data_IF_935998143117
#
_entry.id   IF_935998143117
#
_cell.length_a   1.000
_cell.length_b   1.000
_cell.length_c   1.000
_cell.angle_alpha   90.00
_cell.angle_beta   90.00
_cell.angle_gamma   90.00
#
_symmetry.space_group_name_H-M   'P 1'
#
loop_
_entity.id
_entity.type
_entity.pdbx_description
1 polymer ?
#
# COMPACT_ATOMS: atom_id res chain seq x y z
N UNK A 1 -7.43 -3.18 18.31
CA UNK A 1 -8.28 -4.02 16.94
C UNK A 1 -7.29 -3.55 15.87
N UNK A 2 -6.47 -4.09 14.99
CA UNK A 2 -5.79 -3.51 13.65
C UNK A 2 -6.67 -3.31 12.74
N UNK A 3 -7.51 -2.38 13.15
CA UNK A 3 -8.61 -2.12 11.92
C UNK A 3 -9.36 -2.23 10.39
N UNK A 4 -10.32 -3.50 9.73
CA UNK A 4 -10.74 -3.37 8.49
C UNK A 4 -10.51 -2.23 7.12
N UNK A 5 -10.08 -0.93 8.08
CA UNK A 5 -10.01 0.36 7.45
C UNK A 5 -8.49 0.71 7.10
N UNK A 6 -7.18 -0.18 7.76
CA UNK A 6 -5.85 0.71 7.69
C UNK A 6 -5.56 0.51 5.88
N UNK A 7 -4.81 1.32 5.90
CA UNK A 7 -4.23 1.58 4.57
C UNK A 7 -3.27 0.53 3.75
N UNK A 8 -2.65 -0.25 5.08
CA UNK A 8 -1.91 -1.01 4.59
C UNK A 8 -2.58 -2.51 4.07
N UNK A 9 -3.85 -2.52 4.97
CA UNK A 9 -4.72 -4.01 4.37
C UNK A 9 -5.45 -3.58 3.39
N UNK A 10 -6.24 -2.04 3.21
CA UNK A 10 -6.32 -2.00 1.82
C UNK A 10 -5.78 -2.35 0.60
N UNK A 11 -4.60 -2.11 0.56
CA UNK A 11 -3.27 -2.10 -0.44
C UNK A 11 -3.41 -3.88 -0.55
N UNK A 12 -3.07 -4.43 0.71
CA UNK A 12 -3.31 -6.16 0.59
C UNK A 12 -4.29 -6.43 -0.07
N UNK A 13 -5.73 -6.26 0.23
CA UNK A 13 -6.83 -6.37 -0.64
C UNK A 13 -6.62 -6.37 -1.68
N UNK A 14 -6.20 -5.28 -2.00
CA UNK A 14 -6.43 -5.11 -3.91
C UNK A 14 -5.72 -5.47 -4.26
N UNK A 15 -4.32 -5.55 -3.58
CA UNK A 15 -2.85 -6.98 -4.65
C UNK A 15 -3.75 -8.50 -4.41
N UNK A 16 -4.72 -9.10 -3.43
CA UNK A 16 -5.55 -10.24 -3.19
C UNK A 16 -5.88 -10.00 -4.47
N UNK A 17 -6.96 -9.12 -4.62
CA UNK A 17 -8.15 -9.29 -5.51
C UNK A 17 -7.31 -8.93 -7.26
N UNK A 18 -6.04 -8.57 -7.43
CA UNK A 18 -5.50 -8.24 -8.96
C UNK A 18 -4.52 -9.14 -8.71
N UNK A 19 -4.41 -10.07 -8.45
CA UNK A 19 -3.27 -11.28 -8.02
C UNK A 19 -1.96 -10.45 -8.25
N UNK A 20 -1.53 -9.37 -7.46
CA UNK A 20 -0.45 -8.95 -7.80
C UNK A 20 0.45 -9.43 -6.44
N UNK A 21 1.78 -9.65 -6.71
CA UNK A 21 2.78 -10.09 -5.73
C UNK A 21 3.50 -8.92 -5.35
N UNK A 22 4.40 -8.74 -3.65
CA UNK A 22 5.42 -7.55 -3.41
C UNK A 22 6.13 -7.49 -4.62
N UNK A 23 7.21 -8.52 -5.32
CA UNK A 23 7.69 -8.06 -6.62
C UNK A 23 7.37 -6.63 -7.56
N UNK A 24 5.40 -7.16 -7.97
CA UNK A 24 4.92 -6.09 -8.85
C UNK A 24 4.91 -4.46 -8.31
N UNK A 25 4.88 -4.34 -6.73
CA UNK A 25 4.77 -3.43 -6.54
C UNK A 25 6.19 -2.66 -6.17
N UNK A 26 7.38 -3.24 -6.94
CA UNK A 26 8.49 -2.50 -6.56
C UNK A 26 8.07 -1.24 -7.74
N UNK A 27 7.47 -1.58 -8.91
CA UNK A 27 7.58 -0.45 -9.67
C UNK A 27 6.68 0.79 -9.21
N UNK A 28 5.66 0.44 -8.23
CA UNK A 28 5.18 1.60 -7.50
C UNK A 28 5.49 2.21 -6.03
N UNK A 29 5.96 1.41 -5.36
CA UNK A 29 6.89 2.13 -3.81
C UNK A 29 8.44 1.79 -4.28
N UNK A 30 8.85 1.66 -5.48
CA UNK A 30 10.27 1.46 -5.17
C UNK A 30 10.79 -0.04 -5.22
N UNK A 31 12.59 0.00 -4.21
CA UNK A 31 13.04 -1.13 -4.26
C UNK A 31 12.57 -2.06 -3.10
N UNK A 32 13.04 -3.40 -3.09
CA UNK A 32 12.18 -4.46 -2.52
C UNK A 32 12.35 -4.26 -0.71
N UNK A 33 13.53 -4.17 -0.45
CA UNK A 33 13.28 -3.74 0.88
C UNK A 33 12.32 -2.51 1.43
N UNK A 34 11.92 -1.32 0.51
CA UNK A 34 10.72 -0.72 0.84
C UNK A 34 9.89 -1.25 0.71
N UNK A 35 9.03 -1.92 0.14
CA UNK A 35 8.30 -2.64 -0.23
C UNK A 35 7.86 -3.82 0.87
N UNK A 36 8.96 -4.21 1.15
CA UNK A 36 8.29 -5.48 2.61
C UNK A 36 8.33 -4.47 3.77
N UNK A 37 9.14 -3.07 3.47
CA UNK A 37 8.73 -2.09 5.00
C UNK A 37 7.67 -1.77 5.52
N UNK A 38 6.79 -1.60 4.07
CA UNK A 38 5.52 -0.76 3.78
C UNK A 38 4.27 -1.16 4.27
N UNK A 39 4.90 -2.83 3.30
CA UNK A 39 3.48 -4.10 4.02
C UNK A 39 3.63 -4.35 5.13
N UNK A 40 4.67 -4.42 6.25
CA UNK A 40 4.64 -4.99 7.36
C UNK A 40 4.53 -3.79 8.46
N UNK A 41 4.56 -2.47 7.32
CA UNK A 41 3.86 -1.31 8.55
C UNK A 41 5.01 -0.59 9.34
N UNK A 42 6.33 -1.60 9.35
CA UNK A 42 7.89 -0.90 9.83
C UNK A 42 7.83 0.52 9.34
N UNK A 43 7.57 1.35 8.38
CA UNK A 43 7.50 2.26 7.70
C UNK A 43 6.05 2.94 6.90
N UNK A 44 6.21 4.19 7.32
CA UNK A 44 4.72 5.12 6.79
C UNK A 44 5.01 4.94 5.38
N UNK A 45 3.53 5.28 4.52
CA UNK A 45 3.10 5.70 3.09
C UNK A 45 3.71 7.11 3.32
N UNK A 46 4.58 7.32 1.96
CA UNK A 46 4.77 8.69 1.83
C UNK A 46 3.97 9.42 1.13
N UNK A 47 3.56 10.36 0.96
CA UNK A 47 2.37 11.59 -0.04
C UNK A 47 3.21 11.10 -1.08
N UNK A 48 3.80 10.66 -1.93
CA UNK A 48 4.45 10.29 -3.15
C UNK A 48 3.61 9.18 -3.47
N UNK A 49 4.02 7.96 -2.42
CA UNK A 49 3.88 6.56 -2.33
C UNK A 49 2.08 6.28 -2.86
N UNK A 50 1.28 7.89 -1.60
CA UNK A 50 0.02 7.60 -1.66
C UNK A 50 -0.65 7.63 -2.98
N UNK A 51 -0.49 8.98 -4.26
CA UNK A 51 -0.26 9.15 -5.09
C UNK A 51 -0.10 8.26 -6.25
N UNK A 52 0.70 7.51 -5.88
CA UNK A 52 1.42 6.23 -7.24
C UNK A 52 0.56 5.05 -6.88
N UNK A 53 0.04 4.95 -5.48
CA UNK A 53 -0.56 3.94 -4.89
C UNK A 53 -2.19 4.10 -5.62
N UNK A 54 -2.59 5.20 -5.23
CA UNK A 54 -3.94 5.22 -5.80
C UNK A 54 -4.35 5.54 -7.04
N UNK A 55 -3.24 5.54 -7.80
CA UNK A 55 -3.23 5.54 -9.51
C UNK A 55 -2.91 4.69 -9.98
N UNK A 56 -2.57 3.45 -9.25
CA UNK A 56 -1.64 1.85 -9.64
C UNK A 56 -2.75 1.14 -9.21
N UNK A 57 -3.50 1.00 -8.09
CA UNK A 57 -4.72 0.20 -7.62
C UNK A 57 -5.85 0.92 -7.52
N UNK A 58 -6.00 1.92 -7.96
CA UNK A 58 -7.33 2.95 -7.72
C UNK A 58 -7.85 2.76 -6.55
N UNK A 59 -6.85 2.50 -5.18
CA UNK A 59 -7.63 3.06 -3.69
C UNK A 59 -7.94 4.24 -3.56
N UNK A 60 -9.45 4.86 -3.02
CA UNK A 60 -9.62 6.12 -2.84
C UNK A 60 -8.17 6.55 -1.51
N UNK A 61 -7.95 7.81 -1.83
CA UNK A 61 -6.82 8.91 -0.90
C UNK A 61 -7.25 9.09 0.11
N UNK A 62 -8.81 9.35 0.35
CA UNK A 62 -9.44 8.89 2.16
C UNK A 62 -9.01 7.53 2.92
N UNK A 63 -8.74 6.72 2.34
CA UNK A 63 -8.68 5.39 2.59
C UNK A 63 -7.02 5.62 3.31
N UNK A 64 -5.96 5.82 2.28
CA UNK A 64 -4.66 5.56 2.15
C UNK A 64 -3.90 6.59 2.87
N UNK A 65 -4.79 7.63 3.70
CA UNK A 65 -4.13 8.80 4.52
C UNK A 65 -4.56 8.57 5.96
N UNK A 66 -5.57 7.26 6.40
CA UNK A 66 -5.92 7.33 7.44
C UNK A 66 -4.53 6.80 8.56
N UNK A 67 -4.65 6.78 9.52
CA UNK A 67 -3.69 6.72 10.67
C UNK A 67 -3.46 5.30 10.99
N UNK A 68 -2.43 4.42 11.10
CA UNK A 68 -1.85 3.45 11.39
C UNK A 68 -0.92 3.01 11.53
#
# INVERSE_FOLDING_TARGET
KIGQLSPIRAILTRMEELDLKPKDMIRIIGDKSRVSDILSMKRKLTLKMIREINKALNIPFETLIQEY
#
